data_IF_411321806751
#
_entry.id   IF_411321806751
#
_cell.length_a   1.000
_cell.length_b   1.000
_cell.length_c   1.000
_cell.angle_alpha   90.00
_cell.angle_beta   90.00
_cell.angle_gamma   90.00
#
_symmetry.space_group_name_H-M   'P 1'
#
loop_
_entity.id
_entity.type
_entity.pdbx_description
1 polymer ?
#
# COMPACT_ATOMS: atom_id res chain seq x y z
N UNK A 1 -12.58 13.12 15.04
CA UNK A 1 -13.44 11.81 14.97
C UNK A 1 -12.78 10.38 14.93
N UNK A 2 -13.04 9.55 16.57
CA UNK A 2 -12.37 8.11 16.27
C UNK A 2 -12.97 6.94 15.99
N UNK A 3 -12.38 6.76 14.86
CA UNK A 3 -12.47 5.77 14.00
C UNK A 3 -11.88 4.14 13.81
N UNK A 4 -11.83 4.11 14.96
CA UNK A 4 -11.14 2.48 15.70
C UNK A 4 -12.23 1.99 16.81
N UNK A 5 -13.18 1.48 16.16
CA UNK A 5 -14.15 0.43 16.63
C UNK A 5 -14.96 -0.63 15.19
N UNK A 6 -14.81 -1.21 14.99
CA UNK A 6 -15.36 -2.00 13.66
C UNK A 6 -14.84 -3.41 13.86
N UNK A 7 -14.33 -3.85 15.04
CA UNK A 7 -13.56 -5.46 15.20
C UNK A 7 -13.92 -6.02 16.66
N UNK A 8 -15.00 -5.40 16.96
CA UNK A 8 -15.22 -6.03 18.28
C UNK A 8 -17.30 -6.43 17.98
N UNK A 9 -17.53 -7.72 18.19
CA UNK A 9 -18.59 -8.81 18.24
C UNK A 9 -19.44 -8.83 17.32
N UNK A 10 -19.19 -9.35 16.10
CA UNK A 10 -20.06 -10.66 15.51
C UNK A 10 -19.39 -12.01 15.50
N UNK A 11 -19.52 -12.23 16.35
CA UNK A 11 -19.85 -13.76 16.68
C UNK A 11 -21.21 -14.53 16.74
N UNK A 12 -21.75 -14.17 15.73
CA UNK A 12 -23.03 -15.31 16.46
C UNK A 12 -23.77 -15.82 14.72
N UNK A 13 -23.91 -17.33 14.56
CA UNK A 13 -24.28 -17.58 13.54
C UNK A 13 -24.89 -17.30 11.93
N UNK A 14 -24.19 -18.01 11.31
CA UNK A 14 -24.73 -18.11 10.10
C UNK A 14 -26.43 -19.29 10.25
N UNK A 15 -27.29 -18.80 9.97
CA UNK A 15 -27.95 -19.98 9.40
C UNK A 15 -27.75 -19.87 7.86
N UNK A 16 -27.23 -20.62 7.23
CA UNK A 16 -27.73 -21.52 5.71
C UNK A 16 -27.44 -22.96 5.94
N UNK A 17 -29.43 -23.20 6.16
CA UNK A 17 -29.82 -23.99 5.96
C UNK A 17 -29.48 -25.40 4.86
N UNK A 18 -29.09 -26.29 5.18
CA UNK A 18 -28.73 -27.24 4.25
C UNK A 18 -27.12 -28.31 4.36
N UNK A 19 -27.52 -29.28 4.54
CA UNK A 19 -26.42 -30.26 3.97
C UNK A 19 -25.31 -30.22 4.70
N UNK A 20 -25.20 -31.21 5.89
CA UNK A 20 -24.68 -31.31 7.06
C UNK A 20 -23.66 -32.41 6.53
N UNK A 21 -22.38 -32.04 7.09
CA UNK A 21 -21.52 -33.00 7.84
C UNK A 21 -21.15 -32.34 8.94
N UNK A 22 -21.21 -33.34 10.17
CA UNK A 22 -20.64 -33.15 11.49
C UNK A 22 -18.77 -33.69 11.05
N UNK A 23 -18.02 -32.57 11.34
CA UNK A 23 -16.75 -32.73 11.56
C UNK A 23 -16.61 -31.96 12.75
N UNK A 24 -16.09 -32.64 13.62
CA UNK A 24 -15.41 -32.12 14.66
C UNK A 24 -14.28 -30.93 14.28
N UNK A 25 -14.38 -29.58 14.37
CA UNK A 25 -13.26 -28.85 14.30
C UNK A 25 -13.05 -28.04 15.56
N UNK A 26 -12.03 -29.18 16.53
CA UNK A 26 -10.67 -29.03 17.36
C UNK A 26 -9.97 -29.78 17.22
N UNK A 27 -8.95 -29.01 15.65
CA UNK A 27 -8.20 -29.17 15.25
C UNK A 27 -7.77 -27.44 14.60
N UNK A 28 -7.70 -26.49 15.16
CA UNK A 28 -7.45 -25.02 14.76
C UNK A 28 -6.13 -24.99 15.91
N UNK A 29 -5.08 -25.97 14.69
CA UNK A 29 -3.69 -25.83 15.20
C UNK A 29 -3.37 -24.41 15.07
N UNK A 30 -2.54 -24.19 16.48
CA UNK A 30 -2.37 -22.76 16.36
C UNK A 30 -1.50 -22.46 15.97
N UNK A 31 -1.76 -21.30 14.93
CA UNK A 31 -0.89 -20.83 14.04
C UNK A 31 0.15 -20.07 14.52
N UNK A 32 0.45 -20.03 15.71
CA UNK A 32 1.73 -19.51 17.17
C UNK A 32 2.41 -20.50 17.25
N UNK A 33 2.13 -21.55 17.02
CA UNK A 33 3.32 -22.59 17.22
C UNK A 33 3.47 -23.00 16.48
N UNK A 34 3.59 -22.66 14.52
CA UNK A 34 4.01 -22.86 13.25
C UNK A 34 5.20 -22.03 12.97
N UNK A 35 4.78 -20.75 13.34
CA UNK A 35 5.97 -19.95 13.32
C UNK A 35 6.96 -19.76 14.21
N UNK A 36 6.33 -19.32 15.90
CA UNK A 36 7.45 -19.67 17.03
C UNK A 36 8.35 -20.82 17.01
N UNK A 37 9.72 -20.21 17.38
CA UNK A 37 10.43 -21.61 17.88
C UNK A 37 9.71 -21.74 18.94
N UNK A 38 10.82 -23.35 20.04
CA UNK A 38 10.05 -23.26 21.45
C UNK A 38 10.51 -21.77 22.61
N UNK A 39 11.15 -21.01 21.83
CA UNK A 39 11.82 -20.04 22.54
C UNK A 39 10.93 -18.39 22.50
N UNK A 40 9.71 -18.60 21.60
CA UNK A 40 8.79 -17.66 20.82
C UNK A 40 9.60 -17.14 20.20
N UNK A 41 10.27 -17.23 19.03
CA UNK A 41 10.95 -16.23 18.74
C UNK A 41 10.43 -16.44 16.87
N UNK A 42 10.67 -15.67 16.17
CA UNK A 42 10.54 -15.49 14.83
C UNK A 42 12.09 -15.86 14.00
N UNK A 43 12.90 -16.66 13.06
CA UNK A 43 13.89 -17.16 12.67
C UNK A 43 15.16 -16.68 13.53
N UNK A 44 14.49 -17.12 15.18
CA UNK A 44 15.52 -17.04 15.83
C UNK A 44 15.53 -15.46 16.85
N UNK A 45 15.13 -14.51 16.03
CA UNK A 45 14.78 -12.91 16.86
C UNK A 45 13.65 -12.78 17.95
N UNK A 46 13.38 -12.38 19.02
CA UNK A 46 12.36 -12.40 19.60
C UNK A 46 11.11 -11.31 19.10
N UNK A 47 10.35 -10.67 19.07
CA UNK A 47 9.38 -9.39 18.72
C UNK A 47 10.19 -8.02 18.30
N UNK A 48 10.61 -8.27 20.04
CA UNK A 48 11.65 -6.53 20.21
C UNK A 48 12.16 -6.50 19.10
N UNK A 49 13.45 -7.73 18.99
CA UNK A 49 14.61 -7.65 18.15
C UNK A 49 14.37 -7.21 16.46
N UNK A 50 13.35 -8.04 16.23
CA UNK A 50 12.45 -7.58 14.84
C UNK A 50 11.78 -6.64 14.85
N UNK A 51 11.40 -6.16 15.62
CA UNK A 51 11.00 -4.62 15.50
C UNK A 51 11.70 -3.73 15.58
N UNK A 52 12.96 -3.56 16.51
CA UNK A 52 13.62 -2.86 16.33
C UNK A 52 14.73 -2.82 15.24
N UNK A 53 15.03 -3.86 14.75
CA UNK A 53 15.67 -3.97 13.18
C UNK A 53 14.36 -3.41 12.00
N UNK A 54 13.57 -3.61 12.14
CA UNK A 54 12.38 -3.54 10.81
C UNK A 54 12.59 -1.64 11.27
N UNK A 55 12.18 -1.42 12.36
CA UNK A 55 12.21 0.13 12.56
C UNK A 55 13.43 0.89 12.10
N UNK A 56 14.29 0.35 12.65
CA UNK A 56 15.74 1.48 12.14
C UNK A 56 16.12 1.08 11.13
N UNK A 57 15.93 0.16 9.88
CA UNK A 57 16.35 -0.26 8.88
C UNK A 57 14.96 1.16 7.82
N UNK A 58 13.75 0.91 8.41
CA UNK A 58 12.96 1.90 7.84
C UNK A 58 12.96 3.50 8.25
N UNK A 59 13.76 4.10 9.37
CA UNK A 59 13.84 5.26 9.51
C UNK A 59 15.02 5.67 8.40
N UNK A 60 15.71 5.06 9.03
CA UNK A 60 17.32 5.05 8.51
C UNK A 60 17.71 4.92 7.16
N UNK A 61 17.31 3.93 6.46
CA UNK A 61 17.56 3.58 5.16
C UNK A 61 16.43 4.02 4.13
N UNK A 62 15.31 2.38 4.60
CA UNK A 62 14.04 2.91 3.44
C UNK A 62 13.48 4.18 3.02
N UNK A 63 13.10 5.08 4.13
CA UNK A 63 12.57 6.03 4.18
C UNK A 63 13.17 6.85 3.69
N UNK A 64 14.17 7.66 3.81
CA UNK A 64 15.41 8.72 3.04
C UNK A 64 15.10 8.32 1.71
N UNK A 65 15.92 6.76 1.68
CA UNK A 65 16.02 6.90 0.41
C UNK A 65 14.47 6.98 -0.95
N UNK A 66 13.66 6.47 -0.46
CA UNK A 66 12.13 6.47 -1.24
C UNK A 66 11.79 8.11 -0.99
N UNK A 67 11.91 8.79 -0.13
CA UNK A 67 11.71 10.32 0.07
C UNK A 67 12.67 11.38 -1.16
N UNK A 68 13.95 10.72 -1.01
CA UNK A 68 14.87 11.59 -2.05
C UNK A 68 14.73 11.05 -3.30
N UNK A 69 14.62 9.81 -3.49
CA UNK A 69 14.60 9.13 -5.06
C UNK A 69 13.55 8.68 -5.93
N UNK A 70 12.75 7.98 -4.92
CA UNK A 70 11.25 7.67 -5.61
C UNK A 70 10.04 9.03 -5.65
N UNK A 71 10.25 9.46 -5.02
CA UNK A 71 9.02 10.73 -5.42
C UNK A 71 9.42 11.64 -6.62
N UNK A 72 8.50 12.19 -7.22
CA UNK A 72 8.62 12.94 -8.44
C UNK A 72 8.48 14.18 -7.49
N UNK A 73 8.87 15.10 -7.25
CA UNK A 73 8.44 16.47 -6.36
C UNK A 73 8.45 17.56 -7.87
N UNK A 74 8.49 17.27 -9.38
CA UNK A 74 8.84 18.60 -9.85
C UNK A 74 7.27 18.29 -10.60
N UNK A 75 6.51 17.45 -11.00
CA UNK A 75 5.12 16.88 -11.24
C UNK A 75 3.87 16.33 -10.60
N UNK A 76 4.63 15.21 -9.98
CA UNK A 76 3.94 14.51 -8.94
C UNK A 76 4.11 12.84 -9.11
N UNK A 77 3.52 12.13 -8.25
CA UNK A 77 3.71 10.83 -8.49
C UNK A 77 5.32 10.20 -8.46
N UNK A 78 5.06 8.96 -8.48
CA UNK A 78 6.69 8.32 -8.15
C UNK A 78 7.26 7.48 -9.36
N UNK A 79 8.65 7.50 -9.23
CA UNK A 79 9.70 6.56 -9.60
C UNK A 79 9.77 4.81 -9.17
N UNK A 80 9.15 4.65 -9.34
CA UNK A 80 9.03 3.05 -8.59
C UNK A 80 10.07 2.16 -8.90
N UNK A 81 11.16 2.06 -9.79
CA UNK A 81 12.17 2.02 -10.66
C UNK A 81 13.63 2.55 -10.55
N UNK A 82 14.22 2.06 -9.53
CA UNK A 82 15.32 3.08 -9.37
C UNK A 82 16.94 2.23 -9.12
N UNK A 83 18.39 2.25 -9.81
CA UNK A 83 18.94 1.62 -9.47
C UNK A 83 19.58 1.81 -8.72
N UNK A 84 20.56 1.40 -7.77
CA UNK A 84 21.11 0.91 -6.59
C UNK A 84 21.40 2.01 -6.01
N UNK A 85 22.17 3.14 -6.68
CA UNK A 85 22.53 4.63 -6.62
C UNK A 85 21.38 5.73 -6.52
N UNK A 86 20.32 5.19 -6.52
CA UNK A 86 19.24 6.28 -6.32
C UNK A 86 18.74 6.29 -7.52
N UNK A 87 19.32 6.79 -8.82
CA UNK A 87 19.07 6.99 -10.28
C UNK A 87 17.64 6.46 -10.43
N UNK A 88 16.60 7.34 -11.07
CA UNK A 88 15.51 6.61 -11.48
C UNK A 88 16.40 5.55 -12.91
N UNK A 89 15.61 4.50 -13.13
CA UNK A 89 16.00 3.26 -13.95
C UNK A 89 15.79 3.91 -16.19
N UNK A 90 17.02 3.96 -16.38
CA UNK A 90 16.83 4.52 -18.08
C UNK A 90 16.11 3.63 -18.64
N UNK A 91 14.76 4.13 -19.26
CA UNK A 91 14.05 3.49 -20.41
C UNK A 91 12.28 3.37 -19.36
N UNK A 92 12.29 3.71 -18.44
CA UNK A 92 10.63 3.92 -17.97
C UNK A 92 10.76 5.14 -17.65
N UNK A 93 10.27 5.55 -18.60
CA UNK A 93 9.19 7.02 -19.27
C UNK A 93 8.24 7.07 -18.44
N UNK A 94 7.50 6.33 -17.76
CA UNK A 94 6.07 6.47 -17.61
C UNK A 94 5.99 6.13 -16.00
N UNK A 95 4.74 6.56 -15.26
CA UNK A 95 4.38 5.92 -13.86
C UNK A 95 2.70 5.10 -14.13
N UNK A 96 3.19 3.96 -13.98
CA UNK A 96 1.86 2.80 -14.03
C UNK A 96 1.22 3.31 -13.03
N UNK A 97 0.03 3.25 -13.22
CA UNK A 97 -1.13 3.95 -12.57
C UNK A 97 -1.65 2.62 -10.51
N UNK A 98 -1.31 1.41 -10.65
CA UNK A 98 -1.21 0.72 -9.76
C UNK A 98 0.10 1.16 -8.52
N UNK A 99 1.34 1.90 -9.31
CA UNK A 99 2.49 2.36 -8.36
C UNK A 99 2.00 3.50 -7.75
N UNK A 100 1.14 4.69 -9.01
CA UNK A 100 0.36 5.52 -8.63
C UNK A 100 -0.35 5.56 -6.87
N UNK A 101 -1.13 4.65 -7.04
CA UNK A 101 -2.04 4.08 -6.35
C UNK A 101 -1.88 4.02 -4.73
N UNK A 102 -0.28 2.97 -5.21
CA UNK A 102 0.07 2.52 -4.08
C UNK A 102 1.43 3.64 -2.90
N UNK A 103 1.87 4.36 -3.72
CA UNK A 103 2.20 5.51 -3.46
C UNK A 103 1.51 6.54 -2.60
N UNK A 104 -0.02 6.99 -3.12
CA UNK A 104 -0.62 7.56 -2.72
C UNK A 104 -1.00 6.91 -1.21
N UNK A 105 -1.07 5.49 -0.84
CA UNK A 105 -1.79 4.76 0.47
C UNK A 105 -0.60 5.06 0.79
N UNK A 106 0.66 4.78 0.69
CA UNK A 106 1.74 4.44 1.61
C UNK A 106 2.24 6.42 2.45
N UNK A 107 2.22 7.63 1.67
CA UNK A 107 2.41 8.63 2.01
C UNK A 107 1.25 9.22 3.09
N UNK A 108 0.32 8.90 2.75
CA UNK A 108 -0.85 9.12 3.78
C UNK A 108 -0.76 8.45 5.02
N UNK A 109 -0.46 7.02 4.72
CA UNK A 109 -0.60 5.83 5.98
C UNK A 109 1.23 6.68 6.87
N UNK A 110 2.03 7.24 5.84
CA UNK A 110 3.18 7.88 6.91
C UNK A 110 2.42 9.39 7.80
N UNK A 111 1.58 9.98 6.95
CA UNK A 111 0.91 11.06 7.82
C UNK A 111 -0.21 10.52 8.73
N UNK A 112 -0.50 9.65 9.02
CA UNK A 112 -1.98 9.27 9.46
C UNK A 112 -1.10 8.57 10.55
N UNK A 113 -0.14 7.49 10.48
CA UNK A 113 -0.13 6.70 11.30
C UNK A 113 1.24 6.76 12.35
N UNK A 114 2.44 7.16 11.16
CA UNK A 114 3.38 7.16 12.14
C UNK A 114 4.02 8.61 12.98
N UNK A 115 3.71 9.56 11.24
CA UNK A 115 4.46 10.66 11.75
C UNK A 115 3.59 11.85 10.97
N UNK A 116 2.93 12.76 11.52
CA UNK A 116 1.90 13.83 10.75
C UNK A 116 2.91 15.27 10.02
N UNK A 117 3.53 15.29 9.39
CA UNK A 117 4.57 15.83 8.37
C UNK A 117 4.12 16.28 7.64
N UNK A 118 3.64 17.74 7.06
CA UNK A 118 2.90 18.15 5.94
C UNK A 118 3.48 17.80 4.51
N UNK A 119 5.41 17.30 4.50
CA UNK A 119 5.75 17.13 3.21
C UNK A 119 5.06 15.89 2.89
N UNK A 120 4.47 14.78 3.55
CA UNK A 120 3.57 13.66 3.31
C UNK A 120 2.37 13.65 2.37
N UNK A 121 1.61 14.82 3.66
CA UNK A 121 0.14 15.00 2.15
C UNK A 121 0.72 16.06 1.23
N UNK A 122 1.31 16.56 1.06
CA UNK A 122 1.95 17.64 -0.54
C UNK A 122 2.27 16.58 -1.66
N UNK A 123 2.91 15.26 -0.94
CA UNK A 123 3.34 14.37 -1.97
C UNK A 123 2.36 13.80 -2.73
N UNK A 124 1.30 13.43 -1.62
CA UNK A 124 0.22 12.82 -1.85
C UNK A 124 -0.83 13.77 -2.79
N UNK A 125 -1.12 14.65 -2.65
CA UNK A 125 -1.77 15.73 -3.06
C UNK A 125 -1.44 15.87 -4.40
N UNK A 126 -0.29 16.01 -4.97
CA UNK A 126 0.54 15.51 -5.92
C UNK A 126 -0.04 14.98 -7.01
N UNK A 127 0.67 13.66 -6.12
CA UNK A 127 0.20 12.35 -6.80
C UNK A 127 -1.39 11.96 -7.20
N UNK A 128 -2.48 12.67 -5.91
CA UNK A 128 -3.85 12.54 -5.99
C UNK A 128 -4.70 13.68 -7.37
N UNK A 129 -3.70 14.70 -7.58
CA UNK A 129 -4.03 15.46 -8.36
C UNK A 129 -4.16 14.85 -9.79
N UNK A 130 -2.65 14.21 -10.19
CA UNK A 130 -2.43 13.14 -11.62
C UNK A 130 -3.89 12.50 -11.75
N UNK A 131 -4.44 11.68 -10.45
CA UNK A 131 -5.05 10.32 -10.65
C UNK A 131 -6.88 11.17 -11.46
N UNK A 132 -7.34 12.04 -10.39
CA UNK A 132 -8.27 13.03 -10.27
C UNK A 132 -8.52 13.62 -12.15
N UNK A 133 -7.42 14.28 -12.67
CA UNK A 133 -7.86 15.29 -13.73
C UNK A 133 -7.58 14.22 -15.13
N UNK A 134 -7.26 12.72 -14.75
CA UNK A 134 -7.37 11.65 -15.35
C UNK A 134 -8.13 10.36 -15.39
N UNK A 135 -9.47 11.26 -14.55
CA UNK A 135 -10.43 10.59 -13.98
C UNK A 135 -11.46 9.36 -15.43
N UNK A 136 -11.94 8.17 -15.78
CA UNK A 136 -12.14 7.74 -16.76
C UNK A 136 -13.40 8.22 -16.92
N UNK A 137 -14.00 8.66 -18.30
CA UNK A 137 -15.64 9.03 -18.27
C UNK A 137 -16.20 7.29 -18.61
N UNK A 138 -17.29 7.04 -17.80
CA UNK A 138 -18.40 5.67 -18.39
C UNK A 138 -17.92 5.06 -16.82
N UNK A 139 -17.89 3.71 -17.89
CA UNK A 139 -17.43 2.76 -17.03
C UNK A 139 -16.19 2.25 -17.34
N UNK A 140 -15.61 3.44 -18.40
CA UNK A 140 -13.82 2.84 -18.35
C UNK A 140 -12.81 2.33 -16.90
N UNK A 141 -11.93 1.80 -17.05
CA UNK A 141 -10.58 1.88 -16.77
C UNK A 141 -9.92 2.97 -16.40
N UNK A 142 -9.23 2.99 -15.50
CA UNK A 142 -8.54 4.11 -15.58
C UNK A 142 -6.82 3.77 -16.16
N UNK A 143 -6.33 4.53 -16.96
CA UNK A 143 -5.06 4.53 -17.54
C UNK A 143 -4.12 3.81 -17.25
N UNK A 144 -3.50 2.69 -17.78
CA UNK A 144 -2.55 2.03 -17.52
C UNK A 144 -1.34 2.75 -16.70
N UNK A 145 -0.93 4.07 -17.68
CA UNK A 145 0.16 4.32 -17.59
C UNK A 145 0.14 5.88 -17.54
N UNK A 146 0.92 6.23 -16.91
CA UNK A 146 0.59 7.96 -17.10
C UNK A 146 2.42 8.68 -17.44
N UNK A 147 2.62 9.51 -18.47
CA UNK A 147 4.10 10.49 -18.72
C UNK A 147 4.37 11.22 -16.89
N UNK A 148 5.44 11.33 -16.61
CA UNK A 148 5.92 11.95 -15.90
C UNK A 148 5.24 13.09 -15.49
N UNK A 149 4.81 14.30 -16.32
CA UNK A 149 3.97 15.47 -16.11
C UNK A 149 2.88 14.83 -16.10
N UNK A 150 2.33 13.48 -15.80
CA UNK A 150 0.93 13.59 -15.52
C UNK A 150 -0.46 13.04 -16.59
N UNK A 151 -0.05 13.18 -17.73
CA UNK A 151 -0.96 12.65 -18.69
C UNK A 151 -0.76 11.22 -19.06
N UNK A 152 -2.25 10.88 -19.43
CA UNK A 152 -1.91 9.38 -20.11
C UNK A 152 -1.26 8.69 -20.88
N UNK A 153 -0.61 8.08 -21.21
CA UNK A 153 0.89 7.43 -21.72
C UNK A 153 0.08 6.02 -22.60
N UNK A 154 -0.87 5.40 -21.80
CA UNK A 154 -1.29 4.26 -22.38
C UNK A 154 -2.98 3.67 -22.94
N UNK A 155 -3.55 3.39 -22.98
CA UNK A 155 -4.73 2.90 -23.19
C UNK A 155 -5.23 2.85 -22.04
N UNK A 156 -6.40 2.84 -21.10
CA UNK A 156 -7.02 2.57 -20.30
C UNK A 156 -6.69 1.00 -19.87
N UNK A 157 -6.37 0.52 -18.63
CA UNK A 157 -6.04 -0.91 -18.31
C UNK A 157 -7.33 -1.82 -18.95
N UNK A 158 -7.17 -2.86 -19.19
CA UNK A 158 -7.68 -4.08 -19.53
C UNK A 158 -7.76 -5.28 -17.85
N UNK A 159 -7.00 -4.89 -16.79
CA UNK A 159 -7.16 -5.06 -15.30
C UNK A 159 -7.77 -4.09 -14.53
N UNK A 160 -8.56 -4.50 -13.51
CA UNK A 160 -9.11 -4.17 -12.78
C UNK A 160 -8.24 -3.92 -11.75
N UNK A 161 -6.91 -3.93 -11.65
CA UNK A 161 -5.93 -4.14 -10.50
C UNK A 161 -5.48 -2.80 -10.50
N UNK A 162 -5.29 -1.71 -11.46
CA UNK A 162 -4.99 -0.54 -11.39
C UNK A 162 -6.05 1.01 -10.81
N UNK A 163 -7.56 0.48 -10.94
CA UNK A 163 -8.57 1.06 -10.43
C UNK A 163 -8.68 0.46 -8.83
N UNK A 164 -8.21 -0.57 -8.41
CA UNK A 164 -7.80 -1.30 -7.37
C UNK A 164 -7.24 -0.39 -6.27
N UNK A 165 -5.75 0.02 -6.48
CA UNK A 165 -5.09 0.56 -6.17
C UNK A 165 -4.94 2.08 -5.89
N UNK A 166 -5.39 3.00 -7.00
CA UNK A 166 -6.01 3.75 -7.09
C UNK A 166 -6.95 4.31 -5.81
N UNK A 167 -8.08 3.11 -6.04
CA UNK A 167 -9.16 3.82 -4.73
C UNK A 167 -9.00 3.06 -3.33
N UNK A 168 -7.64 2.48 -3.02
CA UNK A 168 -6.66 2.43 -2.35
C UNK A 168 -5.92 3.45 -1.44
N UNK A 169 -5.65 4.33 -2.28
CA UNK A 169 -4.52 5.08 -2.14
C UNK A 169 -5.88 6.47 -2.02
N UNK A 170 -6.49 6.21 -2.68
CA UNK A 170 -8.05 7.40 -2.35
C UNK A 170 -8.29 7.13 -1.17
N UNK A 171 -8.52 6.05 -0.53
CA UNK A 171 -9.09 5.72 0.69
C UNK A 171 -8.49 6.18 2.34
N UNK A 172 -7.32 6.20 1.71
CA UNK A 172 -5.83 6.24 2.76
C UNK A 172 -5.72 7.72 2.91
N UNK A 173 -6.07 8.31 1.82
CA UNK A 173 -5.29 9.77 1.35
C UNK A 173 -6.11 10.99 2.47
N UNK A 174 -5.56 11.70 3.44
CA UNK A 174 -5.78 12.61 4.20
C UNK A 174 -5.45 12.36 5.94
#
# INVERSE_FOLDING_TARGET
MKRRNFLKATISTAVLSGIGCNSNLSDQGDFSSALLDKNKKIAGFSLSELYEKLSSHFYENFLPFFLKNMVNYKDGGFYPYTEWDGKPRSGIESQESWWLGRGIWMVSFLYNNLKKEQKFLDIGERAVKIIIKNKPEGDSLWHKSFTPEGNPAENPSDYIYDDLFIAEGLAEFG
#
